data_IF_533286866561
#
_entry.id   IF_533286866561
#
_cell.length_a   1.000
_cell.length_b   1.000
_cell.length_c   1.000
_cell.angle_alpha   90.00
_cell.angle_beta   90.00
_cell.angle_gamma   90.00
#
_symmetry.space_group_name_H-M   'P 1'
#
loop_
_entity.id
_entity.type
_entity.pdbx_description
1 polymer ?
#
# COMPACT_ATOMS: atom_id res chain seq x y z
N UNK A 1 14.17 13.80 -7.07
CA UNK A 1 13.30 14.98 -6.85
C UNK A 1 12.97 14.83 -8.87
N UNK A 2 13.97 14.73 -9.26
CA UNK A 2 13.65 14.90 -11.05
C UNK A 2 13.03 13.41 -11.52
N UNK A 3 13.12 11.97 -11.04
CA UNK A 3 12.66 11.50 -11.69
C UNK A 3 11.55 11.38 -11.08
N UNK A 4 10.36 11.35 -12.96
CA UNK A 4 9.21 11.65 -13.00
C UNK A 4 8.10 10.60 -12.34
N UNK A 5 9.14 9.11 -12.23
CA UNK A 5 8.24 7.82 -11.44
C UNK A 5 8.23 8.20 -10.15
N UNK A 6 9.14 8.82 -9.22
CA UNK A 6 9.10 8.70 -8.18
C UNK A 6 8.43 9.74 -7.74
N UNK A 7 7.12 9.51 -6.62
CA UNK A 7 5.97 10.51 -6.06
C UNK A 7 5.90 11.13 -4.94
N UNK A 8 6.71 9.97 -4.07
CA UNK A 8 6.94 10.51 -2.36
C UNK A 8 7.96 9.86 -2.43
N UNK A 9 8.32 10.47 -0.88
CA UNK A 9 9.47 9.10 0.03
C UNK A 9 8.46 9.14 1.28
N UNK A 10 8.35 8.34 1.79
CA UNK A 10 7.91 7.17 2.71
C UNK A 10 9.02 7.42 3.72
N UNK A 11 8.48 7.82 5.15
CA UNK A 11 9.49 7.68 6.25
C UNK A 11 9.47 6.18 6.71
N UNK A 12 8.08 5.35 6.71
CA UNK A 12 8.04 4.30 7.05
C UNK A 12 8.64 3.15 6.83
N UNK A 13 9.79 2.47 7.08
CA UNK A 13 10.42 1.18 6.74
C UNK A 13 10.07 0.44 6.85
N UNK A 14 8.41 -0.05 6.91
CA UNK A 14 7.86 -1.06 7.22
C UNK A 14 8.25 -1.99 8.40
N UNK A 15 8.27 -3.27 8.62
CA UNK A 15 8.43 -4.47 10.13
C UNK A 15 8.97 -5.75 9.52
N UNK A 16 9.76 -5.39 8.21
CA UNK A 16 10.86 -6.63 7.76
C UNK A 16 11.90 -5.85 7.79
N UNK A 17 12.55 -6.95 7.59
CA UNK A 17 14.18 -6.69 7.38
C UNK A 17 14.62 -6.88 6.09
N UNK A 18 16.02 -5.99 6.00
CA UNK A 18 16.14 -6.31 4.17
C UNK A 18 16.60 -7.50 3.74
N UNK A 19 16.70 -7.70 2.83
CA UNK A 19 17.20 -9.26 2.06
C UNK A 19 18.38 -9.41 2.64
N UNK A 20 18.82 -10.42 2.72
CA UNK A 20 20.41 -10.97 2.97
C UNK A 20 21.17 -10.19 1.96
N UNK A 21 22.28 -9.59 1.95
CA UNK A 21 22.58 -9.01 0.40
C UNK A 21 22.25 -7.49 -0.27
N UNK A 22 21.62 -6.89 0.98
CA UNK A 22 20.77 -5.89 -0.26
C UNK A 22 21.44 -5.07 0.67
N UNK A 23 22.44 -3.70 -0.31
CA UNK A 23 23.31 -2.95 0.05
C UNK A 23 22.92 -1.51 -0.14
N UNK A 24 21.51 -1.24 -0.72
CA UNK A 24 20.82 0.05 0.01
C UNK A 24 20.25 0.13 1.00
N UNK A 25 20.25 1.30 2.17
CA UNK A 25 19.23 1.90 2.96
C UNK A 25 18.13 2.14 2.56
N UNK A 26 17.49 2.63 1.47
CA UNK A 26 16.33 2.53 1.06
C UNK A 26 15.94 1.50 -0.37
N UNK A 27 14.63 1.37 -0.52
CA UNK A 27 13.56 0.64 -1.40
C UNK A 27 12.81 1.56 -2.05
N UNK A 28 13.20 1.16 -3.60
CA UNK A 28 12.28 1.61 -4.57
C UNK A 28 11.35 1.26 -4.89
N UNK A 29 9.52 0.96 -4.68
CA UNK A 29 8.70 0.57 -5.11
C UNK A 29 6.83 0.89 -4.96
N UNK A 30 6.02 0.43 -5.39
CA UNK A 30 5.18 0.49 -5.49
C UNK A 30 4.31 0.42 -4.19
N UNK A 31 3.21 1.39 -3.49
CA UNK A 31 2.85 1.27 -2.19
C UNK A 31 2.71 2.36 -1.76
N UNK A 32 2.18 3.04 -0.64
CA UNK A 32 2.23 4.52 -0.16
C UNK A 32 1.83 4.20 1.34
N UNK A 33 2.65 5.18 1.82
CA UNK A 33 2.37 5.30 3.41
C UNK A 33 1.92 6.41 4.42
N UNK A 34 1.18 6.41 4.64
CA UNK A 34 0.54 8.05 5.10
C UNK A 34 1.48 8.42 6.72
N UNK A 35 1.43 7.40 6.65
CA UNK A 35 2.86 7.50 8.29
C UNK A 35 4.32 8.07 8.12
N UNK A 36 4.37 9.59 8.09
CA UNK A 36 5.53 10.20 7.52
C UNK A 36 5.79 9.98 6.09
N UNK A 37 5.30 11.05 5.70
CA UNK A 37 5.57 11.15 4.10
C UNK A 37 5.93 12.73 3.32
N UNK A 38 6.51 12.65 2.57
CA UNK A 38 6.95 14.15 1.74
C UNK A 38 6.79 13.63 0.05
N UNK A 39 6.13 14.77 -0.28
CA UNK A 39 6.32 14.79 -1.76
C UNK A 39 6.47 16.19 -1.92
N UNK A 40 6.80 16.55 -3.27
CA UNK A 40 7.07 17.39 -4.40
C UNK A 40 6.13 18.42 -4.98
N UNK A 41 5.82 19.68 -4.79
CA UNK A 41 4.53 20.09 -5.59
C UNK A 41 4.09 19.90 -6.78
N UNK A 42 5.08 19.59 -7.44
CA UNK A 42 5.11 19.76 -8.68
C UNK A 42 4.31 18.34 -9.09
N UNK A 43 4.22 17.19 -7.92
CA UNK A 43 4.29 15.58 -8.27
C UNK A 43 2.39 15.32 -8.54
N UNK A 44 2.04 15.23 -9.56
CA UNK A 44 1.13 14.77 -9.67
C UNK A 44 0.19 13.49 -9.12
N UNK A 45 -0.89 13.18 -8.43
CA UNK A 45 -1.35 12.23 -8.53
C UNK A 45 -2.61 12.45 -8.05
N UNK A 46 -3.39 10.88 -8.05
CA UNK A 46 -4.91 11.15 -7.75
C UNK A 46 -5.41 10.32 -6.64
N UNK A 47 -5.87 11.17 -5.55
CA UNK A 47 -6.48 11.04 -4.45
C UNK A 47 -8.00 10.12 -4.33
N UNK A 48 -8.37 10.60 -5.35
CA UNK A 48 -10.18 9.55 -5.27
C UNK A 48 -9.89 8.98 -6.44
N UNK A 49 -10.93 8.00 -6.90
CA UNK A 49 -11.47 7.16 -7.62
C UNK A 49 -12.93 6.84 -7.59
N UNK A 50 -13.37 7.18 -8.74
CA UNK A 50 -15.10 7.11 -8.81
C UNK A 50 -15.02 5.04 -8.93
N UNK A 51 -16.80 4.74 -8.27
CA UNK A 51 -16.48 3.31 -8.26
C UNK A 51 -16.53 2.48 -9.95
N UNK A 52 -16.63 4.11 -10.86
CA UNK A 52 -16.79 3.31 -13.01
C UNK A 52 -15.30 3.59 -12.89
N UNK A 53 -14.00 4.79 -12.30
CA UNK A 53 -12.92 3.94 -12.54
C UNK A 53 -12.07 3.06 -12.20
N UNK A 54 -12.67 2.55 -10.99
CA UNK A 54 -12.10 1.28 -10.39
C UNK A 54 -12.88 0.29 -11.09
N UNK A 55 -13.97 0.13 -11.21
CA UNK A 55 -14.29 -1.05 -12.72
C UNK A 55 -13.57 -0.70 -13.96
N UNK A 56 -13.56 0.26 -14.37
CA UNK A 56 -13.01 0.49 -15.54
C UNK A 56 -11.10 -0.08 -14.91
N UNK A 57 -10.83 0.18 -14.29
CA UNK A 57 -9.48 -0.18 -13.56
C UNK A 57 -9.45 -1.71 -13.55
N UNK A 58 -10.38 -2.48 -12.76
CA UNK A 58 -10.47 -3.75 -12.84
C UNK A 58 -10.55 -4.53 -14.30
N UNK A 59 -11.39 -3.89 -15.22
CA UNK A 59 -11.21 -4.58 -16.54
C UNK A 59 -10.00 -4.80 -17.04
N UNK A 60 -8.97 -3.76 -16.99
CA UNK A 60 -7.77 -3.90 -17.59
C UNK A 60 -6.68 -4.83 -16.71
N UNK A 61 -6.72 -5.98 -17.82
CA UNK A 61 -6.23 -7.49 -16.95
C UNK A 61 -4.85 -7.61 -15.85
N UNK A 62 -4.02 -6.37 -16.78
CA UNK A 62 -2.72 -6.32 -16.18
C UNK A 62 -2.77 -5.29 -14.90
N UNK A 63 -3.70 -4.70 -14.89
CA UNK A 63 -3.82 -3.83 -13.82
C UNK A 63 -4.37 -4.56 -12.56
N UNK A 64 -5.45 -5.34 -12.90
CA UNK A 64 -5.89 -6.26 -11.96
C UNK A 64 -4.73 -6.96 -11.59
N UNK A 65 -4.14 -7.58 -11.97
CA UNK A 65 -2.45 -8.45 -12.01
C UNK A 65 -1.65 -7.69 -10.81
N UNK A 66 -1.26 -6.86 -11.03
CA UNK A 66 -0.67 -5.55 -10.64
C UNK A 66 -1.06 -5.52 -9.17
N UNK A 67 -2.34 -5.08 -9.03
CA UNK A 67 -2.96 -5.03 -7.57
C UNK A 67 -3.31 -6.08 -6.98
N UNK A 68 -3.08 -7.35 -7.48
CA UNK A 68 -3.32 -8.10 -6.78
C UNK A 68 -1.73 -8.97 -6.40
N UNK A 69 -1.29 -8.66 -7.32
CA UNK A 69 0.56 -8.90 -6.85
C UNK A 69 0.69 -8.57 -5.87
N UNK A 70 0.58 -7.31 -6.02
CA UNK A 70 1.41 -6.31 -4.48
C UNK A 70 0.61 -5.93 -3.55
N UNK A 71 -0.52 -6.20 -3.32
CA UNK A 71 -1.60 -6.50 -2.15
C UNK A 71 -2.98 -6.50 -2.19
N UNK A 72 -3.32 -8.15 -1.74
CA UNK A 72 -4.67 -8.95 -1.84
C UNK A 72 -5.30 -8.02 -0.85
N UNK A 73 -5.03 -7.58 -0.22
CA UNK A 73 -5.84 -6.35 1.15
C UNK A 73 -6.44 -5.53 0.29
N UNK A 74 -5.86 -4.67 -0.77
CA UNK A 74 -6.30 -3.56 -1.77
C UNK A 74 -6.89 -3.95 -2.72
N UNK A 75 -6.68 -4.97 -2.89
CA UNK A 75 -7.54 -5.63 -3.96
C UNK A 75 -8.85 -5.94 -3.67
N UNK A 76 -9.34 -6.71 -2.45
CA UNK A 76 -10.65 -6.89 -1.70
C UNK A 76 -11.23 -5.65 -1.23
N UNK A 77 -10.27 -4.44 -0.84
CA UNK A 77 -10.99 -3.17 -0.76
C UNK A 77 -11.39 -2.30 -1.92
N UNK A 78 -10.94 -2.73 -3.06
CA UNK A 78 -11.21 -1.73 -4.20
C UNK A 78 -12.99 -2.45 -4.64
N UNK A 79 -13.01 -3.93 -4.59
CA UNK A 79 -14.02 -4.62 -4.57
C UNK A 79 -15.18 -4.13 -3.60
N UNK A 80 -14.36 -3.97 -2.44
CA UNK A 80 -16.30 -3.78 -1.33
C UNK A 80 -16.67 -2.34 -1.99
N UNK A 81 -15.48 -1.27 -2.33
CA UNK A 81 -15.55 0.02 -2.47
C UNK A 81 -16.73 0.08 -3.72
N UNK A 82 -16.61 -0.52 -5.17
CA UNK A 82 -17.33 -0.90 -6.08
C UNK A 82 -18.49 -1.17 -5.89
N UNK A 83 -18.52 -2.57 -4.70
CA UNK A 83 -19.99 -3.38 -4.38
C UNK A 83 -20.85 -2.51 -3.36
N UNK A 84 -20.37 -1.27 -2.99
CA UNK A 84 -21.14 -0.48 -2.26
C UNK A 84 -21.11 0.95 -2.84
N UNK A 85 -20.89 1.41 -3.82
CA UNK A 85 -20.94 2.53 -4.63
C UNK A 85 -20.68 3.69 -3.89
N UNK A 86 -19.36 3.14 -3.68
CA UNK A 86 -18.11 4.46 -2.63
C UNK A 86 -16.98 4.43 -3.66
N UNK A 87 -16.55 5.74 -3.46
CA UNK A 87 -15.30 5.93 -4.19
C UNK A 87 -14.21 5.76 -3.23
N UNK A 88 -13.25 5.37 -3.72
CA UNK A 88 -11.87 5.32 -2.59
C UNK A 88 -10.97 6.64 -2.70
N UNK A 89 -10.72 6.44 -1.36
CA UNK A 89 -9.71 7.99 -1.80
C UNK A 89 -8.85 7.62 -0.69
N UNK A 90 -7.76 8.52 -0.68
CA UNK A 90 -6.49 8.57 0.42
C UNK A 90 -5.85 7.80 -0.34
N UNK A 91 -4.89 7.13 0.54
CA UNK A 91 -3.67 5.99 0.28
C UNK A 91 -3.96 4.77 -0.54
N UNK A 92 -5.51 4.50 -0.70
CA UNK A 92 -5.89 3.59 -1.05
C UNK A 92 -6.12 4.17 -2.71
N UNK A 93 -6.70 5.13 -3.10
CA UNK A 93 -6.36 5.93 -4.06
C UNK A 93 -5.22 5.84 -4.97
N UNK A 94 -4.40 6.48 -3.79
CA UNK A 94 -3.14 6.82 -4.53
C UNK A 94 -1.89 5.39 -4.98
N UNK A 95 -2.49 4.29 -4.01
CA UNK A 95 -2.00 3.05 -4.44
C UNK A 95 -2.51 2.49 -5.96
N UNK A 96 -4.06 2.65 -6.47
CA UNK A 96 -4.31 2.53 -7.45
C UNK A 96 -3.88 3.82 -8.46
N UNK A 97 -3.49 4.52 -8.10
CA UNK A 97 -2.96 5.47 -9.35
C UNK A 97 -1.38 5.52 -9.70
N UNK A 98 -0.87 4.91 -8.64
CA UNK A 98 0.95 4.66 -8.92
C UNK A 98 0.90 3.14 -9.76
N UNK A 99 -0.29 2.57 -9.69
CA UNK A 99 -0.42 1.50 -10.58
C UNK A 99 -0.97 1.80 -12.25
N UNK A 100 -1.45 3.15 -12.03
CA UNK A 100 -1.92 3.69 -13.44
C UNK A 100 -1.12 4.16 -13.92
N UNK A 101 -0.36 4.49 -13.40
CA UNK A 101 0.82 5.73 -14.03
C UNK A 101 2.42 5.07 -13.67
N UNK A 102 2.61 3.89 -13.41
CA UNK A 102 3.41 2.98 -13.57
C UNK A 102 4.70 3.54 -12.82
N UNK A 103 4.33 4.52 -11.14
CA UNK A 103 4.91 5.27 -10.38
C UNK A 103 5.34 4.79 -9.14
N UNK A 104 5.95 5.24 -8.40
CA UNK A 104 6.70 4.70 -7.13
C UNK A 104 6.75 5.43 -6.19
N UNK A 105 7.30 5.22 -4.46
CA UNK A 105 7.58 5.74 -3.89
C UNK A 105 8.90 5.43 -3.05
N UNK A 106 9.72 5.96 -2.68
CA UNK A 106 10.94 5.84 -2.26
C UNK A 106 10.76 4.88 -0.28
N UNK A 107 11.32 4.29 0.36
CA UNK A 107 11.11 4.05 1.73
C UNK A 107 12.50 3.85 2.32
N UNK A 108 12.71 3.73 3.29
CA UNK A 108 13.91 3.27 4.05
C UNK A 108 14.25 2.04 4.38
N UNK A 109 15.12 1.42 4.57
CA UNK A 109 15.12 0.21 5.40
C UNK A 109 15.14 -0.37 6.45
N UNK A 110 15.02 1.10 7.69
CA UNK A 110 15.05 1.12 8.51
C UNK A 110 14.28 2.34 8.42
N UNK A 111 12.70 2.16 9.60
CA UNK A 111 11.86 3.08 9.66
C UNK A 111 12.25 4.62 10.26
N UNK A 112 12.14 5.36 9.68
CA UNK A 112 12.12 6.74 10.79
C UNK A 112 10.84 7.05 11.05
N UNK A 113 10.03 6.46 11.30
CA UNK A 113 9.12 6.33 11.86
C UNK A 113 8.02 5.54 12.50
N UNK A 114 7.39 5.68 13.95
CA UNK A 114 6.80 4.59 14.35
C UNK A 114 5.29 5.24 14.60
N UNK A 115 4.26 4.48 14.56
CA UNK A 115 2.94 4.60 14.69
C UNK A 115 2.34 4.23 15.80
N UNK A 116 2.18 5.05 16.82
CA UNK A 116 1.20 4.78 18.20
C UNK A 116 0.38 4.73 18.36
N UNK A 117 -0.35 4.87 17.33
CA UNK A 117 -2.06 4.53 17.35
C UNK A 117 -2.84 3.47 17.52
N UNK A 118 -2.15 2.23 17.66
CA UNK A 118 -2.28 0.66 18.17
C UNK A 118 -2.37 0.92 19.71
N UNK A 119 -2.50 1.76 20.47
CA UNK A 119 -2.96 1.61 21.80
C UNK A 119 -3.98 2.05 22.28
N UNK A 120 -4.92 2.35 21.22
CA UNK A 120 -6.62 2.29 21.10
C UNK A 120 -6.76 3.90 20.74
N UNK A 121 -5.64 5.22 20.97
CA UNK A 121 -5.88 6.38 20.52
C UNK A 121 -6.02 6.27 18.84
N UNK A 122 -5.44 5.78 18.50
CA UNK A 122 -5.87 5.82 16.83
C UNK A 122 -7.46 5.77 16.52
N UNK A 123 -7.91 6.32 15.84
CA UNK A 123 -9.12 6.13 14.92
C UNK A 123 -9.12 4.98 14.04
N UNK A 124 -7.89 4.50 13.37
CA UNK A 124 -8.63 2.96 12.66
C UNK A 124 -7.83 1.86 13.34
N UNK A 125 -6.79 1.78 14.19
CA UNK A 125 -5.92 0.93 14.89
C UNK A 125 -6.54 -0.01 15.52
N UNK A 126 -7.43 0.82 16.68
CA UNK A 126 -7.45 0.19 17.97
C UNK A 126 -6.59 -0.45 19.18
N UNK A 127 -7.11 -0.72 19.95
CA UNK A 127 -6.14 -1.39 20.88
C UNK A 127 -5.67 -2.33 20.41
N UNK A 128 -4.28 -2.96 19.90
CA UNK A 128 -3.45 -3.63 19.79
C UNK A 128 -2.36 -4.25 20.37
N UNK A 129 -2.80 -5.29 21.51
CA UNK A 129 -1.45 -5.48 22.83
C UNK A 129 -0.26 -6.36 21.85
N UNK A 130 0.68 -5.36 21.85
CA UNK A 130 2.07 -6.31 21.13
C UNK A 130 2.01 -5.84 19.34
N UNK A 131 1.28 -4.86 18.88
CA UNK A 131 1.55 -4.26 17.59
C UNK A 131 2.83 -4.64 17.23
N UNK A 132 3.28 -5.37 16.55
CA UNK A 132 4.47 -5.42 15.52
C UNK A 132 5.11 -3.94 15.37
N UNK A 133 3.85 -2.75 14.55
CA UNK A 133 4.34 -1.64 14.22
C UNK A 133 4.60 -0.63 15.13
N UNK A 134 3.72 -1.08 16.65
CA UNK A 134 4.49 -0.17 17.88
C UNK A 134 5.95 -0.42 17.81
N UNK A 135 6.68 -1.35 17.87
CA UNK A 135 7.52 -1.94 18.31
C UNK A 135 8.55 -2.08 16.84
N UNK A 136 8.35 -1.32 15.94
CA UNK A 136 9.63 -1.07 14.54
C UNK A 136 10.98 -0.49 15.14
N UNK A 137 11.58 -0.75 14.93
CA UNK A 137 13.16 0.14 15.38
C UNK A 137 13.13 1.08 14.51
N UNK A 138 13.11 2.49 14.95
CA UNK A 138 13.66 3.72 14.46
C UNK A 138 14.62 4.15 13.81
N UNK A 139 15.38 4.47 13.14
CA UNK A 139 16.67 4.78 12.67
C UNK A 139 16.32 6.41 13.27
N UNK A 140 17.45 6.44 14.40
CA UNK A 140 17.68 7.64 14.75
C UNK A 140 19.22 8.49 14.60
N UNK A 141 19.11 8.40 13.59
CA UNK A 141 20.11 9.20 12.94
C UNK A 141 20.05 10.33 12.48
N UNK A 142 21.14 11.64 12.88
CA UNK A 142 20.33 13.00 12.52
C UNK A 142 20.19 13.24 10.92
N UNK A 143 20.64 12.79 10.43
CA UNK A 143 20.81 12.59 8.71
C UNK A 143 20.28 11.17 8.17
N UNK A 144 20.01 11.49 7.01
CA UNK A 144 19.78 10.01 5.86
C UNK A 144 19.92 10.39 4.79
N UNK A 145 21.49 10.11 4.65
CA UNK A 145 21.96 9.77 3.08
C UNK A 145 21.65 8.33 2.75
N UNK A 146 21.48 8.64 1.40
CA UNK A 146 21.20 7.16 0.75
C UNK A 146 22.32 7.14 0.28
N UNK A 147 22.35 5.46 0.76
CA UNK A 147 23.79 4.31 0.24
C UNK A 147 23.44 3.54 -0.81
N UNK A 148 23.60 3.41 -1.42
CA UNK A 148 23.53 2.02 -2.48
C UNK A 148 23.03 2.46 -3.58
N UNK A 149 22.71 1.49 -4.56
CA UNK A 149 21.39 1.42 -5.27
C UNK A 149 20.56 0.68 -5.33
N UNK A 150 19.40 0.95 -5.28
CA UNK A 150 17.93 0.17 -4.96
C UNK A 150 17.45 -0.26 -6.36
N UNK A 151 16.98 -1.38 -6.50
CA UNK A 151 16.97 -1.83 -7.66
C UNK A 151 15.25 -1.53 -7.51
N UNK A 152 14.88 -0.74 -8.47
CA UNK A 152 12.84 -0.53 -8.65
C UNK A 152 12.52 -1.92 -8.59
N UNK A 153 11.62 -1.63 -7.38
CA UNK A 153 10.79 -3.22 -7.09
C UNK A 153 11.46 -4.44 -7.07
N UNK A 154 12.35 -4.38 -6.28
CA UNK A 154 13.18 -5.51 -6.30
C UNK A 154 12.32 -6.66 -5.69
N UNK A 155 12.88 -7.67 -6.27
CA UNK A 155 11.61 -9.07 -6.45
C UNK A 155 11.63 -9.81 -4.98
N UNK A 156 13.23 -9.94 -4.05
CA UNK A 156 13.15 -9.85 -2.34
C UNK A 156 12.05 -9.24 -1.77
N UNK A 157 12.11 -7.67 -2.16
CA UNK A 157 11.68 -7.16 -0.94
C UNK A 157 9.93 -7.29 -1.43
N UNK A 158 10.04 -7.16 -2.60
CA UNK A 158 8.11 -7.55 -2.89
C UNK A 158 7.71 -8.79 -2.71
N UNK A 159 8.51 -9.61 -2.62
CA UNK A 159 8.38 -11.19 -2.20
C UNK A 159 7.71 -10.67 -0.47
N UNK A 160 8.46 -10.66 0.73
CA UNK A 160 8.24 -10.32 1.79
C UNK A 160 7.13 -8.95 1.85
N UNK A 161 6.91 -7.93 0.95
CA UNK A 161 5.84 -7.52 0.96
C UNK A 161 4.20 -8.26 0.80
N UNK A 162 4.38 -9.30 0.08
CA UNK A 162 3.65 -9.99 -0.36
C UNK A 162 3.10 -10.66 0.43
N UNK A 163 3.96 -11.59 1.38
CA UNK A 163 4.21 -12.67 2.59
C UNK A 163 3.15 -11.95 3.71
N UNK A 164 3.62 -10.37 4.13
CA UNK A 164 3.15 -9.83 5.28
C UNK A 164 1.80 -9.43 4.78
N UNK A 165 1.54 -8.69 3.42
CA UNK A 165 -0.05 -8.46 3.58
C UNK A 165 -1.02 -9.36 2.72
N UNK A 166 -0.14 -10.77 2.89
CA UNK A 166 -1.03 -11.98 2.44
C UNK A 166 -2.28 -11.98 3.39
N UNK A 167 -3.26 -11.71 2.64
CA UNK A 167 -4.62 -12.50 2.91
C UNK A 167 -5.16 -13.60 3.54
N UNK A 168 -5.63 -13.73 4.84
CA UNK A 168 -5.59 -15.05 5.30
C UNK A 168 -7.10 -15.75 3.88
N UNK A 169 -7.27 -16.67 3.78
CA UNK A 169 -8.29 -17.48 3.20
C UNK A 169 -9.83 -17.24 3.57
N UNK A 170 -9.50 -17.45 4.82
CA UNK A 170 -10.87 -17.25 5.93
C UNK A 170 -11.21 -15.84 5.55
N UNK A 171 -10.67 -14.91 5.54
CA UNK A 171 -11.05 -13.51 5.46
C UNK A 171 -11.92 -13.26 3.95
N UNK A 172 -11.12 -14.50 2.78
CA UNK A 172 -11.08 -14.11 1.61
C UNK A 172 -13.07 -14.78 1.70
N UNK A 173 -13.00 -16.04 2.07
CA UNK A 173 -14.12 -16.72 2.43
C UNK A 173 -15.30 -15.88 2.73
N UNK A 174 -14.77 -15.09 3.99
CA UNK A 174 -16.04 -14.40 4.73
C UNK A 174 -16.33 -12.86 3.55
N UNK A 175 -15.06 -12.76 3.01
CA UNK A 175 -15.77 -11.77 2.08
C UNK A 175 -16.81 -11.80 0.61
N UNK A 176 -16.63 -13.44 0.57
CA UNK A 176 -17.54 -13.71 -0.55
C UNK A 176 -19.17 -14.04 -0.32
N UNK A 177 -18.62 -14.99 1.14
CA UNK A 177 -20.05 -15.38 1.60
C UNK A 177 -20.92 -13.70 1.85
N UNK A 178 -20.26 -12.66 1.96
CA UNK A 178 -21.12 -11.58 2.39
C UNK A 178 -21.21 -10.71 1.34
N UNK A 179 -20.88 -11.15 0.12
CA UNK A 179 -21.14 -10.37 -1.15
C UNK A 179 -21.95 -11.23 -1.30
N UNK A 180 -22.20 -12.53 -1.42
CA UNK A 180 -23.36 -13.80 -1.81
C UNK A 180 -24.80 -13.42 -1.43
N UNK A 181 -24.66 -12.95 0.35
CA UNK A 181 -25.63 -12.79 0.97
C UNK A 181 -26.13 -11.22 0.65
N UNK A 182 -25.20 -10.63 -0.23
CA UNK A 182 -26.23 -9.35 -0.87
C UNK A 182 -25.92 -9.65 -2.32
N UNK A 183 -26.98 -9.60 -3.33
CA UNK A 183 -27.36 -9.51 -4.57
C UNK A 183 -27.09 -8.40 -5.08
N UNK A 184 -27.80 -7.85 -4.56
CA UNK A 184 -27.44 -6.08 -4.97
C UNK A 184 -26.20 -5.48 -4.97
N UNK A 185 -25.37 -5.99 -4.03
CA UNK A 185 -24.02 -5.51 -3.85
C UNK A 185 -23.42 -6.21 -4.87
N UNK A 186 -23.59 -7.46 -4.84
CA UNK A 186 -22.60 -8.36 -5.86
C UNK A 186 -22.65 -7.54 -7.47
N UNK A 187 -24.20 -7.52 -7.96
CA UNK A 187 -25.06 -7.15 -8.97
C UNK A 187 -23.79 -5.52 -9.32
N UNK A 188 -23.64 -5.00 -8.62
CA UNK A 188 -22.64 -3.91 -8.48
C UNK A 188 -20.80 -4.13 -9.21
N UNK A 189 -20.35 -5.16 -9.20
CA UNK A 189 -19.43 -5.68 -9.77
C UNK A 189 -19.48 -6.02 -11.50
N UNK A 190 -20.90 -6.23 -11.63
CA UNK A 190 -20.72 -6.61 -13.18
C UNK A 190 -21.57 -5.52 -13.92
N UNK A 191 -22.16 -4.79 -12.97
CA UNK A 191 -22.46 -3.76 -13.89
C UNK A 191 -21.55 -2.27 -14.03
#
# INVERSE_FOLDING_TARGET
EDDPKIIAICGDGGIFKPPVNYNANYIIRKGFSAWGYGTWFHKKYKMIYSTEELKSFLKKKDMRKWLKFYSKNHYYTVLAHIMNKKPIWGDGAIVVDMIVQDTFCVYPTKSLVRNYGHDGSGVHGGYIQDSPYAKVEIDNRPTFDYIGEAPVNDPRYVQLLRDYCRMPWQRIIKFWIRAFMSPRKIKNLFL
#
